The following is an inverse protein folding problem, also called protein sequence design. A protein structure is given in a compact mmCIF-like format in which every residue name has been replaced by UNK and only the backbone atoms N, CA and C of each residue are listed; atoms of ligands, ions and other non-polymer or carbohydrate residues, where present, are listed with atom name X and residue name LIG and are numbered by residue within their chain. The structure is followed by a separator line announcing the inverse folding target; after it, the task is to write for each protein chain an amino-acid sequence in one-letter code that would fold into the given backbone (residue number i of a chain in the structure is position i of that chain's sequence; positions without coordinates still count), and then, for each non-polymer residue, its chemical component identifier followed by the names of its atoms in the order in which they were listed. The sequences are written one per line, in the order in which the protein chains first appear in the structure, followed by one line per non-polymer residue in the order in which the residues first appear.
data_IF_340658567961
#
_entry.id   IF_340658567961
#
_cell.length_a   1.000
_cell.length_b   1.000
_cell.length_c   1.000
_cell.angle_alpha   90.00
_cell.angle_beta   90.00
_cell.angle_gamma   90.00
#
_symmetry.space_group_name_H-M   'P 1'
#
loop_
_entity.id
_entity.type
_entity.pdbx_description
1 polymer ?
#
# COMPACT_ATOMS: atom_id res chain seq x y z
N UNK A 1 -24.19 -25.75 -49.13
CA UNK A 1 -23.85 -23.70 -48.80
C UNK A 1 -24.94 -23.19 -48.37
N UNK A 2 -24.68 -23.15 -47.13
CA UNK A 2 -25.57 -22.30 -46.41
C UNK A 2 -24.79 -21.26 -45.35
N UNK A 3 -25.35 -20.16 -45.65
CA UNK A 3 -24.74 -18.53 -45.14
C UNK A 3 -25.05 -18.47 -43.68
N UNK A 4 -24.31 -18.59 -42.88
CA UNK A 4 -24.27 -18.19 -41.69
C UNK A 4 -24.10 -16.58 -41.63
N UNK A 5 -25.84 -15.71 -40.13
CA UNK A 5 -25.09 -14.62 -39.98
C UNK A 5 -24.35 -13.86 -39.81
N UNK A 6 -23.96 -12.84 -40.48
CA UNK A 6 -23.03 -11.72 -39.57
C UNK A 6 -23.05 -11.73 -38.07
N UNK A 7 -22.75 -12.05 -37.32
CA UNK A 7 -23.30 -11.75 -35.66
C UNK A 7 -23.12 -10.24 -35.86
N UNK A 8 -23.35 -9.60 -34.80
CA UNK A 8 -23.50 -8.23 -34.47
C UNK A 8 -22.35 -7.69 -33.37
N UNK A 9 -21.65 -6.87 -33.89
CA UNK A 9 -20.31 -6.49 -32.55
C UNK A 9 -21.03 -6.52 -31.46
N UNK A 10 -20.44 -7.02 -30.56
CA UNK A 10 -20.77 -7.12 -28.95
C UNK A 10 -20.54 -5.53 -28.48
N UNK A 11 -21.31 -5.09 -27.60
CA UNK A 11 -21.84 -3.79 -26.87
C UNK A 11 -20.35 -3.25 -26.43
N UNK A 12 -19.90 -2.24 -27.30
CA UNK A 12 -19.00 -1.46 -26.03
C UNK A 12 -18.37 -1.89 -24.57
N UNK A 13 -17.02 -1.64 -24.93
CA UNK A 13 -15.73 -1.34 -24.37
C UNK A 13 -15.78 0.14 -23.71
N UNK A 14 -16.93 0.37 -22.81
CA UNK A 14 -17.32 1.81 -22.47
C UNK A 14 -15.85 2.02 -21.76
N UNK A 15 -15.27 2.90 -21.97
CA UNK A 15 -13.95 3.34 -21.35
C UNK A 15 -14.23 3.76 -19.64
N UNK A 16 -13.59 3.34 -19.16
CA UNK A 16 -14.33 3.60 -17.62
C UNK A 16 -14.53 5.64 -17.71
N UNK A 17 -15.10 6.72 -17.29
CA UNK A 17 -15.64 7.64 -17.30
C UNK A 17 -14.32 7.64 -15.89
N UNK A 18 -13.20 9.38 -16.38
CA UNK A 18 -12.86 9.18 -14.75
C UNK A 18 -13.49 9.58 -14.12
N UNK A 19 -14.04 9.15 -13.12
CA UNK A 19 -14.61 9.71 -11.77
C UNK A 19 -13.57 10.60 -11.22
N UNK A 20 -13.79 11.79 -10.65
CA UNK A 20 -13.34 12.55 -10.14
C UNK A 20 -12.49 11.46 -8.54
N UNK A 21 -11.42 11.71 -9.05
CA UNK A 21 -10.61 10.67 -7.79
C UNK A 21 -11.22 11.25 -6.25
N UNK A 22 -11.44 10.55 -5.44
CA UNK A 22 -11.12 10.91 -3.99
C UNK A 22 -9.70 10.83 -3.40
N UNK A 23 -9.44 12.09 -2.78
CA UNK A 23 -7.97 12.06 -2.37
C UNK A 23 -8.74 12.12 -0.39
N UNK A 24 -7.65 11.24 0.62
CA UNK A 24 -7.47 11.60 1.79
C UNK A 24 -6.18 11.93 2.58
N UNK A 25 -5.88 13.11 2.75
CA UNK A 25 -4.06 13.65 3.30
C UNK A 25 -4.45 13.41 5.01
N UNK A 26 -3.52 12.56 4.68
CA UNK A 26 -2.96 12.11 6.01
C UNK A 26 -2.22 13.16 7.07
N UNK A 27 -2.41 13.57 8.23
CA UNK A 27 -1.58 14.36 9.32
C UNK A 27 0.02 14.16 9.12
N UNK A 28 0.26 13.21 8.63
CA UNK A 28 1.67 13.01 8.42
C UNK A 28 2.18 14.07 7.10
N UNK A 29 1.13 14.28 6.23
CA UNK A 29 1.54 15.28 5.02
C UNK A 29 1.95 16.98 5.55
N UNK A 30 2.74 17.46 5.28
CA UNK A 30 3.51 18.55 5.17
C UNK A 30 2.59 19.26 4.25
N UNK A 31 1.64 20.56 4.62
CA UNK A 31 1.68 21.68 3.97
C UNK A 31 0.12 20.61 3.24
N UNK A 32 -1.03 20.58 3.79
CA UNK A 32 -1.82 19.20 3.49
C UNK A 32 -2.91 20.30 2.49
N UNK A 33 -2.55 22.07 2.89
CA UNK A 33 -3.54 22.47 2.37
C UNK A 33 -2.93 22.77 0.47
N UNK A 34 -2.05 23.09 0.53
CA UNK A 34 -1.20 23.40 -0.87
C UNK A 34 -1.62 21.92 -1.70
N UNK A 35 -1.42 21.01 -0.90
CA UNK A 35 -1.66 19.08 -1.79
C UNK A 35 -2.98 19.47 -2.19
N UNK A 36 -4.26 19.68 -1.02
CA UNK A 36 -5.44 19.69 -1.20
C UNK A 36 -6.32 21.03 -2.58
N UNK A 37 -5.19 21.87 -2.72
CA UNK A 37 -5.45 23.13 -3.62
C UNK A 37 -5.22 22.24 -4.91
N UNK A 38 -4.10 21.95 -4.95
CA UNK A 38 -3.38 21.22 -6.04
C UNK A 38 -4.46 20.09 -6.67
N UNK A 39 -4.64 19.39 -6.16
CA UNK A 39 -5.65 17.95 -6.44
C UNK A 39 -7.06 18.87 -6.93
N UNK A 40 -7.53 19.65 -5.85
CA UNK A 40 -8.55 20.37 -6.32
C UNK A 40 -8.79 21.26 -7.88
N UNK A 41 -7.43 22.20 -8.36
CA UNK A 41 -7.61 22.40 -9.08
C UNK A 41 -7.48 21.28 -10.27
N UNK A 42 -6.92 20.13 -10.13
CA UNK A 42 -7.59 18.92 -11.12
C UNK A 42 -8.71 18.49 -11.04
N UNK A 43 -10.38 18.84 -10.63
CA UNK A 43 -11.01 18.36 -10.63
C UNK A 43 -11.05 17.43 -9.49
N UNK A 44 -10.14 16.59 -8.81
CA UNK A 44 -10.48 15.52 -7.88
C UNK A 44 -11.19 16.35 -6.27
N UNK A 45 -11.66 15.37 -5.65
CA UNK A 45 -12.38 15.44 -4.06
C UNK A 45 -11.20 15.29 -3.59
N UNK A 46 -10.58 16.51 -2.31
CA UNK A 46 -9.80 16.13 -1.52
C UNK A 46 -9.77 16.44 -0.05
N UNK A 47 -9.76 15.65 0.84
CA UNK A 47 -9.98 15.68 1.91
C UNK A 47 -8.98 15.47 2.88
N UNK A 48 -9.07 16.62 4.09
CA UNK A 48 -7.91 15.97 5.50
C UNK A 48 -8.45 15.29 6.08
N UNK A 49 -7.85 14.55 6.42
CA UNK A 49 -8.50 13.35 7.99
C UNK A 49 -9.05 14.20 9.21
N UNK A 50 -8.85 15.56 9.39
CA UNK A 50 -9.27 16.18 10.62
C UNK A 50 -10.95 16.82 9.94
N UNK A 51 -10.86 16.91 8.43
CA UNK A 51 -12.00 17.52 7.65
C UNK A 51 -13.10 15.82 7.51
N UNK A 52 -12.64 14.66 7.71
CA UNK A 52 -13.42 13.42 8.14
C UNK A 52 -13.79 13.29 9.26
N UNK A 53 -13.55 14.28 10.53
CA UNK A 53 -13.54 14.52 12.13
C UNK A 53 -12.56 13.19 12.54
N UNK A 54 -12.01 12.58 11.97
CA UNK A 54 -10.67 12.04 12.47
C UNK A 54 -9.66 12.88 13.43
N UNK A 55 -8.84 12.33 14.38
CA UNK A 55 -7.78 12.68 15.43
C UNK A 55 -7.29 12.88 14.77
N UNK A 56 -6.24 14.12 14.70
CA UNK A 56 -4.35 14.01 14.44
C UNK A 56 -3.67 13.02 14.16
N UNK A 57 -4.04 12.28 15.30
CA UNK A 57 -3.26 11.19 15.75
C UNK A 57 -3.97 9.60 15.31
N UNK A 58 -4.89 9.84 14.40
CA UNK A 58 -5.83 8.63 14.18
C UNK A 58 -4.96 7.78 13.60
N UNK A 59 -5.06 6.20 14.07
CA UNK A 59 -4.02 5.00 13.97
C UNK A 59 -4.57 4.43 12.00
N UNK A 60 -3.31 4.06 11.47
CA UNK A 60 -2.98 3.82 10.30
C UNK A 60 -4.41 3.13 9.65
N UNK A 61 -4.81 2.19 10.69
CA UNK A 61 -5.96 0.86 10.67
C UNK A 61 -7.34 1.78 9.94
N UNK A 62 -7.24 3.15 10.95
CA UNK A 62 -8.66 3.45 11.03
C UNK A 62 -8.63 4.38 9.95
N UNK A 63 -7.74 5.27 9.09
CA UNK A 63 -7.61 5.97 7.90
C UNK A 63 -7.80 4.93 6.75
N UNK A 64 -7.16 3.97 6.58
CA UNK A 64 -7.31 2.88 5.64
C UNK A 64 -9.13 2.18 5.85
N UNK A 65 -9.53 2.17 6.60
CA UNK A 65 -10.57 1.61 6.52
C UNK A 65 -11.84 2.52 6.26
N UNK A 66 -11.34 4.25 7.04
CA UNK A 66 -12.47 5.35 6.08
C UNK A 66 -11.97 5.83 4.59
N UNK A 67 -10.68 5.26 4.31
CA UNK A 67 -10.07 6.06 2.88
C UNK A 67 -10.77 4.73 2.03
N UNK A 68 -11.11 3.76 2.55
CA UNK A 68 -11.80 2.22 1.73
C UNK A 68 -13.18 2.70 1.69
N UNK A 69 -13.85 3.17 2.57
CA UNK A 69 -15.44 3.34 2.81
C UNK A 69 -15.54 4.65 1.81
N UNK A 70 -14.94 5.74 1.43
CA UNK A 70 -14.90 6.61 0.50
C UNK A 70 -14.88 6.09 -0.66
N UNK A 71 -14.03 5.27 -0.78
CA UNK A 71 -13.11 5.19 -2.10
C UNK A 71 -12.19 5.46 -2.56
N UNK A 72 -11.38 6.75 -2.00
CA UNK A 72 -10.29 7.66 -1.43
C UNK A 72 -8.95 7.09 -1.45
N UNK A 73 -8.05 7.63 -2.59
CA UNK A 73 -6.84 6.85 -2.49
C UNK A 73 -5.91 8.10 -1.10
N UNK A 74 -5.03 7.40 -0.69
CA UNK A 74 -4.41 7.73 0.94
C UNK A 74 -3.26 8.89 0.62
N UNK A 75 -3.34 10.02 0.79
CA UNK A 75 -1.55 10.93 0.93
C UNK A 75 -1.18 10.73 1.73
N UNK A 76 0.19 10.46 2.30
CA UNK A 76 0.82 10.16 3.15
C UNK A 76 2.11 10.63 3.03
N UNK A 77 2.85 11.14 4.13
CA UNK A 77 4.67 11.14 4.20
C UNK A 77 5.12 9.83 5.29
N UNK A 78 4.02 9.00 5.55
CA UNK A 78 4.41 7.97 6.61
C UNK A 78 4.89 6.82 5.79
N UNK A 79 6.23 6.46 6.13
CA UNK A 79 6.51 5.46 5.04
C UNK A 79 5.96 3.66 5.73
N UNK A 80 6.01 4.18 6.91
CA UNK A 80 5.11 2.91 7.36
C UNK A 80 3.76 2.74 7.28
N UNK A 81 2.97 3.34 6.96
CA UNK A 81 1.64 3.78 7.12
C UNK A 81 0.88 2.24 6.75
N UNK A 82 1.31 1.43 5.57
CA UNK A 82 0.47 0.26 5.43
C UNK A 82 0.74 -0.64 6.03
N UNK A 83 2.00 -0.64 6.51
CA UNK A 83 2.89 -1.75 7.21
C UNK A 83 1.93 -1.36 8.82
N UNK A 84 1.71 -0.73 9.59
CA UNK A 84 1.11 -0.35 10.63
C UNK A 84 -0.37 -0.84 10.86
N UNK A 85 -1.05 -0.31 9.45
CA UNK A 85 -2.25 -0.66 9.28
C UNK A 85 -2.41 -1.99 9.00
N UNK A 86 -1.67 -3.20 8.42
CA UNK A 86 -1.54 -4.39 8.30
C UNK A 86 -0.97 -5.21 9.48
N UNK A 87 -0.23 -4.72 10.45
CA UNK A 87 -0.19 -4.98 11.69
C UNK A 87 -1.19 -5.45 12.31
N UNK A 88 -2.39 -4.27 12.24
CA UNK A 88 -3.60 -4.32 12.57
C UNK A 88 -4.59 -4.84 11.96
N UNK A 89 -4.37 -5.80 10.83
CA UNK A 89 -5.09 -6.94 9.92
C UNK A 89 -5.85 -5.91 8.80
N UNK A 90 -5.39 -4.66 8.84
CA UNK A 90 -6.30 -4.00 7.80
C UNK A 90 -5.41 -3.75 6.83
N UNK A 91 -5.41 -4.11 5.46
CA UNK A 91 -4.48 -3.80 4.11
C UNK A 91 -5.21 -2.97 3.25
N UNK A 92 -5.07 -1.60 2.85
CA UNK A 92 -5.26 -1.13 1.89
C UNK A 92 -3.83 -0.30 0.72
N UNK A 93 -4.23 -0.41 -0.07
CA UNK A 93 -3.34 -0.33 -1.95
C UNK A 93 -3.59 0.74 -2.47
N UNK A 94 -4.47 1.67 -2.24
CA UNK A 94 -4.98 3.18 -2.91
C UNK A 94 -4.13 4.13 -2.06
N UNK A 95 -2.21 4.00 -2.00
CA UNK A 95 -1.59 5.07 -1.30
C UNK A 95 -1.16 5.71 -2.20
N UNK A 96 -0.67 7.07 -2.02
CA UNK A 96 0.69 7.93 -2.90
C UNK A 96 1.70 7.99 -1.57
N UNK A 97 2.49 7.77 -1.58
CA UNK A 97 3.66 8.42 -0.70
C UNK A 97 4.34 9.42 -1.29
N UNK A 98 4.59 10.02 -0.20
CA UNK A 98 5.37 11.56 -0.56
C UNK A 98 6.79 11.55 -0.02
N UNK A 99 7.56 11.09 -1.27
CA UNK A 99 8.49 11.01 -0.13
C UNK A 99 10.04 12.18 -0.56
N UNK A 100 11.39 12.44 0.50
CA UNK A 100 11.61 13.14 0.06
C UNK A 100 12.03 14.27 1.50
N UNK A 101 13.26 14.86 1.72
CA UNK A 101 13.56 15.55 2.67
C UNK A 101 13.30 17.00 2.79
N UNK A 102 12.95 17.47 1.22
CA UNK A 102 12.14 18.84 1.06
C UNK A 102 10.72 18.87 1.58
N UNK A 103 10.59 20.03 2.74
CA UNK A 103 9.33 20.19 3.13
C UNK A 103 8.49 21.08 2.42
N UNK A 104 9.17 21.92 0.90
CA UNK A 104 8.96 22.84 -0.03
C UNK A 104 8.45 21.71 -0.86
N UNK A 105 7.10 22.44 -1.39
CA UNK A 105 6.68 21.91 -2.70
C UNK A 105 7.58 22.07 -3.83
N UNK A 106 7.69 20.85 -4.38
CA UNK A 106 8.61 21.31 -6.35
C UNK A 106 8.12 22.64 -6.69
N UNK A 107 9.18 23.13 -7.35
CA UNK A 107 8.69 24.64 -7.86
C UNK A 107 7.56 24.51 -9.01
N UNK A 108 7.34 23.20 -9.97
CA UNK A 108 6.47 22.67 -11.07
C UNK A 108 5.31 21.75 -10.43
N UNK A 109 4.16 22.19 -9.61
CA UNK A 109 3.73 21.63 -8.29
C UNK A 109 2.46 21.05 -9.85
N UNK A 110 2.32 21.53 -10.32
CA UNK A 110 1.31 21.49 -11.97
C UNK A 110 1.70 20.10 -12.56
N UNK A 111 3.17 19.92 -13.19
CA UNK A 111 3.54 19.07 -13.59
C UNK A 111 3.39 17.58 -12.70
N UNK A 112 4.29 17.98 -11.70
CA UNK A 112 3.59 17.11 -10.56
C UNK A 112 2.21 16.52 -10.61
N UNK A 113 1.59 17.12 -10.17
CA UNK A 113 0.16 16.86 -9.90
C UNK A 113 -0.45 15.93 -11.50
N UNK A 114 0.00 16.26 -12.53
CA UNK A 114 -0.29 15.96 -13.69
C UNK A 114 0.14 14.59 -13.51
N UNK A 115 1.97 14.16 -13.66
CA UNK A 115 2.65 13.29 -13.33
C UNK A 115 1.73 11.86 -12.62
N UNK A 116 1.57 12.49 -10.85
CA UNK A 116 0.45 11.94 -10.28
C UNK A 116 -0.56 11.05 -10.42
N UNK A 117 -1.26 11.91 -10.97
CA UNK A 117 -2.66 11.38 -11.47
C UNK A 117 -2.48 10.29 -12.91
N UNK A 118 -1.49 10.74 -13.84
CA UNK A 118 -1.42 9.89 -14.29
C UNK A 118 -0.87 8.16 -14.17
N UNK A 119 0.27 8.54 -12.90
CA UNK A 119 0.80 7.07 -12.48
C UNK A 119 -0.71 6.11 -11.63
N UNK A 120 -1.34 6.88 -11.02
CA UNK A 120 -2.55 6.54 -10.50
C UNK A 120 -3.97 6.22 -11.56
N UNK A 121 -3.70 6.80 -12.78
CA UNK A 121 -4.79 5.99 -13.83
C UNK A 121 -3.89 4.91 -14.12
N UNK A 122 -2.52 5.11 -14.59
CA UNK A 122 -1.83 3.53 -14.85
C UNK A 122 -2.60 2.67 -13.88
N UNK A 123 -1.92 2.56 -12.61
CA UNK A 123 -2.50 1.99 -11.87
C UNK A 123 -4.00 1.22 -11.86
N UNK A 124 -5.13 2.26 -11.94
CA UNK A 124 -6.14 1.87 -12.10
C UNK A 124 -6.30 0.95 -13.17
N UNK A 125 -6.09 1.36 -14.12
CA UNK A 125 -6.23 0.20 -15.49
C UNK A 125 -5.53 -1.27 -15.59
N UNK A 126 -4.62 -1.76 -14.48
CA UNK A 126 -3.92 -2.63 -14.27
C UNK A 126 -5.19 -3.37 -13.62
N UNK A 127 -5.67 -5.04 -14.47
CA UNK A 127 -6.30 -5.88 -14.22
C UNK A 127 -5.19 -6.93 -13.41
N UNK A 128 -5.04 -6.64 -12.23
CA UNK A 128 -3.81 -7.56 -11.53
C UNK A 128 -4.13 -9.02 -11.35
N UNK A 129 -5.32 -9.45 -11.27
CA UNK A 129 -5.67 -11.04 -10.91
C UNK A 129 -5.72 -11.33 -9.66
N UNK A 130 -5.49 -10.01 -8.83
CA UNK A 130 -5.60 -10.03 -7.07
C UNK A 130 -3.80 -10.18 -6.65
N UNK A 131 -2.78 -10.41 -7.05
CA UNK A 131 -1.66 -10.66 -6.98
C UNK A 131 -0.46 -9.81 -6.48
N UNK A 132 -0.59 -8.51 -7.16
CA UNK A 132 -0.13 -7.32 -6.87
C UNK A 132 -0.99 -5.97 -6.42
N UNK A 133 -0.05 -5.30 -5.67
CA UNK A 133 -0.58 -3.81 -4.99
C UNK A 133 0.27 -3.19 -5.76
N UNK A 134 0.09 -1.69 -5.83
CA UNK A 134 0.73 -1.05 -6.83
C UNK A 134 0.64 0.67 -5.66
N UNK A 135 1.50 1.02 -5.40
CA UNK A 135 1.63 2.27 -4.86
C UNK A 135 2.51 3.14 -5.81
N UNK A 136 1.79 4.45 -5.31
CA UNK A 136 2.07 5.75 -6.46
C UNK A 136 3.25 6.38 -4.90
N UNK A 137 4.54 6.55 -5.72
CA UNK A 137 5.65 7.40 -4.94
C UNK A 137 5.78 8.16 -5.61
N UNK A 138 5.69 9.20 -5.32
CA UNK A 138 6.33 10.78 -5.44
C UNK A 138 6.82 11.63 -4.75
N UNK A 139 8.56 11.37 -5.28
CA UNK A 139 9.76 11.82 -4.74
C UNK A 139 9.70 13.43 -4.85
N UNK A 140 9.77 14.33 -3.70
CA UNK A 140 9.71 14.88 -3.49
C UNK A 140 11.16 16.33 -3.83
N UNK A 141 12.23 15.69 -3.76
CA UNK A 141 13.15 16.09 -3.99
C UNK A 141 13.99 16.09 -5.24
N UNK A 142 13.13 15.49 -5.93
CA UNK A 142 13.55 14.82 -7.40
C UNK A 142 12.27 15.64 -8.55
N UNK A 143 11.65 15.84 -8.10
CA UNK A 143 9.68 15.70 -9.01
C UNK A 143 9.19 14.65 -9.64
N UNK A 144 10.01 13.44 -9.03
CA UNK A 144 9.59 12.36 -10.09
C UNK A 144 8.46 11.30 -9.44
N UNK A 145 8.06 11.31 -9.94
CA UNK A 145 6.75 10.01 -9.98
C UNK A 145 7.13 9.00 -10.34
N UNK A 146 6.99 7.72 -9.85
CA UNK A 146 7.09 6.11 -9.78
C UNK A 146 5.95 5.24 -9.05
N UNK A 147 6.01 4.02 -9.89
CA UNK A 147 4.83 2.97 -9.89
C UNK A 147 5.62 1.94 -8.67
N UNK A 148 5.43 1.58 -7.80
CA UNK A 148 5.60 0.44 -6.93
C UNK A 148 4.58 -0.75 -6.87
N UNK A 149 5.57 -1.61 -7.52
CA UNK A 149 4.69 -3.11 -7.22
C UNK A 149 4.45 -4.25 -6.13
N UNK A 150 4.00 -4.35 -5.18
CA UNK A 150 4.43 -5.17 -3.97
C UNK A 150 4.00 -6.79 -4.26
N UNK A 151 4.02 -7.63 -3.65
CA UNK A 151 2.75 -8.89 -3.38
C UNK A 151 1.47 -8.50 -2.28
N UNK A 152 0.53 -8.73 -3.06
CA UNK A 152 -0.70 -8.80 -1.65
C UNK A 152 -0.19 -9.84 -0.61
N UNK A 153 -0.28 -9.62 0.66
CA UNK A 153 -0.15 -9.97 1.50
C UNK A 153 -1.23 -10.92 1.74
N UNK A 154 -0.91 -12.39 1.30
CA UNK A 154 -1.72 -13.45 1.99
C UNK A 154 -3.02 -13.09 2.86
N UNK A 155 -4.56 -13.61 3.06
CA UNK A 155 -5.43 -13.23 4.20
C UNK A 155 -4.63 -13.86 4.93
N UNK A 156 -4.85 -14.96 4.59
CA UNK A 156 -4.26 -15.92 6.42
C UNK A 156 -3.20 -15.20 6.84
N UNK A 157 -2.13 -13.95 6.58
CA UNK A 157 -1.26 -13.76 7.10
C UNK A 157 -1.82 -12.12 8.00
N UNK A 158 -2.69 -11.51 6.92
CA UNK A 158 -3.48 -10.59 7.57
C UNK A 158 -4.27 -11.19 8.78
N UNK A 159 -5.05 -11.75 9.03
CA UNK A 159 -5.68 -12.64 9.93
C UNK A 159 -4.39 -12.95 11.12
N UNK A 160 -3.83 -13.27 11.49
CA UNK A 160 -2.70 -13.55 12.56
C UNK A 160 -1.93 -12.20 12.71
N UNK A 161 -1.77 -11.32 11.55
CA UNK A 161 -0.41 -9.71 12.21
C UNK A 161 -0.95 -9.39 13.60
N UNK A 162 -2.53 -9.50 13.59
CA UNK A 162 -2.65 -7.81 15.00
C UNK A 162 -2.39 -9.00 16.30
N UNK A 163 -2.41 -10.81 16.02
CA UNK A 163 -1.73 -11.42 17.31
C UNK A 163 -0.43 -11.86 17.51
N UNK A 164 0.09 -11.75 16.34
CA UNK A 164 1.69 -11.57 15.77
C UNK A 164 2.49 -10.38 16.37
N UNK A 165 1.75 -9.31 16.27
CA UNK A 165 2.62 -8.20 16.49
C UNK A 165 2.69 -8.06 18.06
N UNK A 166 1.23 -8.22 18.33
CA UNK A 166 1.37 -8.87 20.04
C UNK A 166 2.37 -9.50 20.85
N UNK A 167 2.86 -10.51 19.87
CA UNK A 167 3.23 -11.43 20.81
C UNK A 167 5.18 -11.71 21.10
N UNK A 168 5.26 -11.31 21.66
CA UNK A 168 6.90 -10.92 22.23
C UNK A 168 7.64 -12.37 21.45
N UNK A 169 6.90 -13.61 21.99
CA UNK A 169 7.64 -15.21 21.54
C UNK A 169 7.28 -15.61 20.14
N UNK A 170 6.45 -14.97 19.47
CA UNK A 170 5.42 -15.87 18.36
C UNK A 170 4.58 -16.38 18.73
N UNK A 171 3.63 -16.85 18.05
CA UNK A 171 2.07 -17.95 17.92
C UNK A 171 2.61 -18.97 17.57
N UNK A 172 1.67 -20.22 18.66
CA UNK A 172 1.88 -21.38 18.54
C UNK A 172 1.20 -21.95 17.32
N UNK A 173 0.82 -23.20 16.88
CA UNK A 173 -0.06 -23.83 16.19
C UNK A 173 -1.52 -23.79 16.72
N UNK A 174 -1.07 -23.76 18.48
CA UNK A 174 -2.77 -24.20 18.54
C UNK A 174 -3.34 -22.21 18.67
N UNK A 175 -2.75 -21.46 19.08
CA UNK A 175 -2.79 -19.82 18.36
C UNK A 175 -3.20 -19.36 17.29
N UNK A 176 -2.81 -19.77 16.04
CA UNK A 176 -3.29 -20.03 14.37
C UNK A 176 -4.18 -20.97 14.41
N UNK A 177 -4.55 -22.06 14.90
CA UNK A 177 -5.62 -22.35 14.48
C UNK A 177 -6.62 -21.77 14.59
N UNK A 178 -6.95 -21.16 16.58
CA UNK A 178 -7.69 -20.31 16.68
C UNK A 178 -7.78 -19.35 15.83
N UNK A 179 -7.09 -18.48 15.71
CA UNK A 179 -6.85 -17.13 14.70
C UNK A 179 -7.93 -17.91 12.96
N UNK A 180 -7.07 -18.61 12.87
CA UNK A 180 -7.76 -19.56 11.41
C UNK A 180 -9.50 -20.22 10.98
N UNK A 181 -9.59 -20.37 12.56
CA UNK A 181 -10.96 -21.43 12.42
C UNK A 181 -10.75 -22.83 12.05
N UNK A 182 -9.47 -23.51 11.88
CA UNK A 182 -9.54 -24.39 11.03
C UNK A 182 -8.88 -25.73 12.30
N UNK A 183 -8.14 -26.68 11.28
CA UNK A 183 -7.83 -27.77 12.29
C UNK A 183 -6.89 -27.58 12.55
N UNK A 184 -5.48 -28.18 13.21
CA UNK A 184 -4.38 -28.53 13.77
C UNK A 184 -3.94 -28.64 12.25
N UNK A 185 -3.65 -29.77 11.42
CA UNK A 185 -2.79 -30.17 10.28
C UNK A 185 -3.36 -28.88 8.95
N UNK A 186 -4.73 -28.52 9.45
CA UNK A 186 -4.76 -26.96 8.06
C UNK A 186 -4.28 -25.66 8.72
N UNK A 187 -4.02 -25.71 10.10
CA UNK A 187 -2.98 -23.98 10.34
C UNK A 187 -1.20 -24.78 10.25
N UNK A 188 -1.18 -25.82 10.51
CA UNK A 188 0.37 -26.09 10.07
C UNK A 188 0.88 -26.48 9.04
N UNK A 189 -0.18 -26.61 8.01
CA UNK A 189 0.50 -26.63 6.36
C UNK A 189 -0.15 -25.35 5.87
N UNK A 190 -0.91 -24.86 6.52
CA UNK A 190 -1.05 -22.85 5.94
C UNK A 190 0.04 -22.60 6.76
N UNK A 191 1.00 -22.42 8.00
CA UNK A 191 1.58 -21.97 8.85
C UNK A 191 3.13 -22.55 7.91
N UNK A 192 3.35 -23.46 7.08
CA UNK A 192 4.34 -24.27 6.79
C UNK A 192 4.49 -23.50 5.10
N UNK A 193 3.33 -23.14 4.57
CA UNK A 193 3.32 -21.96 3.09
C UNK A 193 4.22 -20.77 3.86
N UNK A 194 3.33 -20.53 4.67
CA UNK A 194 3.64 -18.75 4.96
C UNK A 194 5.24 -18.43 5.60
N UNK A 195 6.25 -19.44 6.14
CA UNK A 195 7.18 -19.84 6.45
C UNK A 195 8.38 -20.05 4.76
N UNK A 196 7.63 -20.60 4.16
CA UNK A 196 8.13 -21.46 2.59
C UNK A 196 8.41 -20.14 1.92
N UNK A 197 7.38 -18.95 2.23
CA UNK A 197 7.29 -17.47 1.21
C UNK A 197 7.84 -16.48 1.59
N UNK A 198 8.36 -16.86 2.98
CA UNK A 198 9.22 -15.60 4.01
C UNK A 198 8.87 -14.81 4.58
N UNK A 199 7.43 -14.93 4.67
CA UNK A 199 6.28 -14.31 5.05
C UNK A 199 6.51 -14.58 7.23
N UNK A 200 6.43 -15.70 7.26
CA UNK A 200 6.78 -16.22 9.08
C UNK A 200 8.59 -16.91 8.54
N UNK A 201 8.63 -16.62 10.21
CA UNK A 201 9.74 -18.00 10.15
C UNK A 201 9.54 -18.77 11.38
N UNK A 202 10.31 -19.82 11.62
CA UNK A 202 9.40 -20.74 12.36
C UNK A 202 10.88 -21.04 13.71
N UNK A 203 11.06 -20.71 14.86
CA UNK A 203 11.48 -20.81 16.29
C UNK A 203 11.34 -21.85 16.39
N UNK A 204 12.25 -23.02 17.90
CA UNK A 204 11.82 -24.09 17.96
C UNK A 204 12.16 -25.54 17.04
N UNK A 205 11.88 -26.64 17.67
CA UNK A 205 11.64 -27.98 17.61
C UNK A 205 10.83 -28.82 17.84
N UNK A 206 9.92 -29.00 17.31
CA UNK A 206 8.83 -30.05 17.83
C UNK A 206 7.90 -29.23 18.66
N UNK A 207 7.40 -29.85 19.63
CA UNK A 207 6.17 -29.26 20.41
C UNK A 207 6.27 -27.42 21.15
N UNK A 208 7.22 -26.68 20.88
CA UNK A 208 7.72 -25.90 21.19
C UNK A 208 7.77 -24.53 20.02
N UNK A 209 7.60 -25.17 18.88
CA UNK A 209 7.52 -24.41 17.94
C UNK A 209 6.80 -23.12 17.87
N UNK A 210 7.26 -21.95 17.53
CA UNK A 210 7.15 -20.67 17.13
C UNK A 210 6.88 -20.14 16.00
N UNK A 211 6.10 -19.17 15.30
CA UNK A 211 5.86 -18.73 14.21
C UNK A 211 6.09 -17.25 14.57
N UNK A 212 7.09 -17.03 14.09
CA UNK A 212 7.43 -15.08 14.08
C UNK A 212 7.24 -14.66 12.67
N UNK A 213 7.47 -13.15 12.98
CA UNK A 213 7.34 -12.71 11.54
C UNK A 213 8.95 -13.33 10.89
N UNK A 214 8.61 -12.89 9.67
CA UNK A 214 9.22 -13.65 8.26
C UNK A 214 10.14 -12.32 7.98
N UNK A 215 11.84 -12.41 6.79
CA UNK A 215 12.13 -11.47 6.47
C UNK A 215 11.44 -10.34 5.97
N UNK A 216 10.48 -11.25 4.76
CA UNK A 216 9.74 -10.57 4.22
C UNK A 216 9.04 -9.63 4.66
N UNK A 217 8.17 -9.96 5.63
CA UNK A 217 7.32 -8.80 6.01
C UNK A 217 7.91 -7.92 6.91
N UNK A 218 9.08 -8.30 8.07
CA UNK A 218 10.16 -7.29 8.31
C UNK A 218 10.97 -6.35 7.14
N UNK A 219 11.41 -6.39 6.24
CA UNK A 219 12.12 -5.94 5.14
C UNK A 219 11.23 -5.71 3.80
N UNK A 220 10.78 -6.42 3.51
CA UNK A 220 10.29 -6.21 1.95
C UNK A 220 8.59 -5.16 2.02
N UNK A 221 8.28 -5.76 3.39
CA UNK A 221 6.79 -5.55 3.27
C UNK A 221 6.95 -3.98 4.13
N UNK A 222 7.92 -3.50 5.02
CA UNK A 222 7.91 -2.95 5.68
C UNK A 222 8.64 -1.52 4.46
N UNK A 223 9.50 -2.08 3.52
CA UNK A 223 10.62 -1.01 2.74
C UNK A 223 10.00 -0.86 1.28
N UNK A 224 8.38 -0.80 1.57
CA UNK A 224 7.95 -0.55 -0.21
C UNK A 224 8.01 0.88 -0.39
N UNK A 225 8.67 1.75 0.50
CA UNK A 225 8.94 2.99 0.73
C UNK A 225 10.65 3.22 0.11
N UNK A 226 11.37 2.79 0.93
CA UNK A 226 12.90 2.59 1.29
C UNK A 226 13.80 1.92 -0.03
N UNK A 227 13.10 1.19 -0.96
CA UNK A 227 13.83 0.77 -2.46
C UNK A 227 13.90 1.96 -3.43
N UNK A 228 14.96 2.25 -3.38
CA UNK A 228 15.46 3.75 -3.94
C UNK A 228 15.43 5.10 -3.82
N UNK A 229 15.94 5.44 -2.56
CA UNK A 229 17.09 6.32 -2.83
C UNK A 229 18.23 6.15 -3.22
N UNK A 230 18.47 6.83 -4.57
CA UNK A 230 19.74 6.29 -5.20
C UNK A 230 20.59 7.74 -3.82
N UNK A 231 21.65 6.95 -3.54
CA UNK A 231 22.80 7.83 -2.95
C UNK A 231 23.58 8.58 -3.52
N UNK A 232 22.57 9.95 -3.36
CA UNK A 232 23.63 11.15 -3.96
C UNK A 232 24.61 10.86 -3.62
N UNK A 233 26.05 10.17 -4.68
CA UNK A 233 27.42 10.61 -4.76
C UNK A 233 27.91 12.07 -4.51
N UNK A 234 28.14 11.87 -3.27
CA UNK A 234 28.82 13.75 -2.94
C UNK A 234 30.54 13.17 -4.26
N UNK A 235 30.47 13.52 -5.68
CA UNK A 235 30.82 13.80 -6.28
C UNK A 235 31.66 14.85 -5.24
N UNK A 236 32.87 14.24 -4.83
CA UNK A 236 34.14 15.26 -4.28
C UNK A 236 35.25 15.74 -6.02
N UNK A 237 34.72 17.19 -6.40
CA UNK A 237 35.64 17.70 -7.06
C UNK A 237 37.20 17.43 -6.41
N UNK A 238 38.27 16.93 -6.31
CA UNK A 238 39.21 17.45 -6.19
C UNK A 238 39.90 18.83 -7.01
N UNK A 239 39.48 19.88 -6.49
CA UNK A 239 40.83 20.59 -7.45
C UNK A 239 42.04 20.14 -7.00
N UNK A 240 42.97 20.09 -8.22
CA UNK A 240 44.04 20.10 -8.83
C UNK A 240 44.20 21.17 -9.08
#
# INVERSE_FOLDING_TARGET
MTKSEKGLPQAGTQLPLPFPKHFVIDASVSRPSEWKEMFTENGDQVTTITELGLPQNAPDDVISVTAKGIGAWVLTQDREFHYDAALRGVFYSKIVYLVGTTTRIPADIKALSKATKGAIEQVSCVDTGGNQNFFVIVDLDSGQVRVEATPSPPSELLAILPALSQSRHGLKNADLRKLWGCSRSTAWKKALRLVQEGWLRKAGKTSSCRYLKGRKLEEDFRRIVYTKSVPHRKTRLRHN
#
